data_IF_623006430024
#
_entry.id   IF_623006430024
#
_cell.length_a   1.000
_cell.length_b   1.000
_cell.length_c   1.000
_cell.angle_alpha   90.00
_cell.angle_beta   90.00
_cell.angle_gamma   90.00
#
_symmetry.space_group_name_H-M   'P 1'
#
loop_
_entity.id
_entity.type
_entity.pdbx_description
1 polymer ?
#
# COMPACT_ATOMS: atom_id res chain seq x y z
N UNK A 1 -36.18 14.51 20.33
CA UNK A 1 -36.01 15.40 19.14
C UNK A 1 -34.66 15.17 19.87
N UNK A 2 -34.43 14.35 18.03
CA UNK A 2 -32.75 14.17 17.54
C UNK A 2 -32.89 15.19 16.58
N UNK A 3 -31.60 15.86 16.87
CA UNK A 3 -31.30 17.11 15.98
C UNK A 3 -30.62 16.45 14.79
N UNK A 4 -31.06 17.01 13.68
CA UNK A 4 -29.96 16.48 12.45
C UNK A 4 -28.22 16.25 12.04
N UNK A 5 -27.75 15.45 12.03
CA UNK A 5 -25.81 15.60 12.65
C UNK A 5 -25.79 16.88 11.61
N UNK A 6 -25.01 17.52 11.56
CA UNK A 6 -24.65 18.60 10.32
C UNK A 6 -23.47 17.74 9.22
N UNK A 7 -23.27 17.99 7.75
CA UNK A 7 -22.86 17.56 7.11
C UNK A 7 -21.65 17.44 7.11
N UNK A 8 -20.76 18.85 7.63
CA UNK A 8 -19.82 18.83 7.43
C UNK A 8 -19.24 17.71 8.84
N UNK A 9 -19.78 17.50 9.83
CA UNK A 9 -19.32 16.47 10.98
C UNK A 9 -18.88 15.31 10.03
N UNK A 10 -20.45 14.60 9.58
CA UNK A 10 -20.32 13.26 8.65
C UNK A 10 -19.12 13.44 7.82
N UNK A 11 -18.75 14.32 6.73
CA UNK A 11 -17.76 14.30 6.03
C UNK A 11 -16.48 13.85 6.95
N UNK A 12 -16.06 14.85 7.97
CA UNK A 12 -14.81 14.49 8.74
C UNK A 12 -15.18 13.40 9.07
N UNK A 13 -16.16 13.02 9.84
CA UNK A 13 -15.79 11.64 10.35
C UNK A 13 -15.64 10.72 9.42
N UNK A 14 -15.88 10.95 8.29
CA UNK A 14 -15.74 9.55 7.68
C UNK A 14 -14.40 9.87 6.63
N UNK A 15 -13.88 10.74 6.58
CA UNK A 15 -12.30 11.44 6.51
C UNK A 15 -11.52 10.99 6.96
N UNK A 16 -11.44 10.90 8.20
CA UNK A 16 -10.72 10.42 9.62
C UNK A 16 -10.87 8.71 9.49
N UNK A 17 -12.02 8.13 8.91
CA UNK A 17 -12.27 6.67 8.83
C UNK A 17 -11.50 5.87 8.05
N UNK A 18 -11.82 6.56 7.14
CA UNK A 18 -10.49 6.50 5.22
C UNK A 18 -9.13 6.55 6.17
N UNK A 19 -8.75 7.23 6.43
CA UNK A 19 -7.01 7.56 6.68
C UNK A 19 -7.13 6.50 8.07
N UNK A 20 -7.65 6.54 9.20
CA UNK A 20 -7.47 4.90 10.09
C UNK A 20 -7.21 3.57 9.44
N UNK A 21 -8.49 3.08 8.53
CA UNK A 21 -8.61 2.32 7.27
C UNK A 21 -7.36 1.87 6.07
N UNK A 22 -6.89 2.85 5.93
CA UNK A 22 -5.50 2.95 5.36
C UNK A 22 -4.05 2.44 5.62
N UNK A 23 -4.27 3.36 7.28
CA UNK A 23 -3.13 2.94 7.40
C UNK A 23 -3.31 1.61 8.19
N UNK A 24 -4.07 1.20 8.69
CA UNK A 24 -4.32 -0.51 8.98
C UNK A 24 -4.08 -1.32 7.83
N UNK A 25 -4.61 -1.05 6.58
CA UNK A 25 -4.42 -1.98 5.38
C UNK A 25 -2.52 -1.37 4.61
N UNK A 26 -2.07 -0.56 5.26
CA UNK A 26 -0.36 -0.43 4.84
C UNK A 26 -0.08 -1.54 5.98
N UNK A 27 -0.30 -1.63 7.19
CA UNK A 27 0.36 -1.99 8.47
C UNK A 27 0.28 -3.76 8.14
N UNK A 28 -0.73 -4.13 7.58
CA UNK A 28 -1.07 -5.41 6.85
C UNK A 28 0.26 -6.04 5.48
N UNK A 29 0.24 -4.74 4.91
CA UNK A 29 1.04 -5.52 3.63
C UNK A 29 2.34 -4.71 3.76
N UNK A 30 2.75 -4.32 4.63
CA UNK A 30 4.32 -3.83 5.48
C UNK A 30 4.54 -5.21 6.48
N UNK A 31 3.67 -6.43 6.84
CA UNK A 31 3.95 -7.51 7.05
C UNK A 31 4.72 -7.01 8.97
N UNK A 32 4.37 -5.58 9.09
CA UNK A 32 4.89 -5.07 10.85
C UNK A 32 6.28 -5.24 10.28
N UNK A 33 6.77 -5.22 9.35
CA UNK A 33 8.19 -4.10 9.43
C UNK A 33 8.37 -3.04 9.99
N UNK A 34 9.24 -2.84 10.38
CA UNK A 34 10.00 -1.44 11.26
C UNK A 34 10.22 -0.43 10.20
N UNK A 35 10.24 0.64 10.78
CA UNK A 35 10.52 2.18 9.83
C UNK A 35 12.22 1.82 9.24
N UNK A 36 12.96 1.29 10.58
CA UNK A 36 14.34 1.15 9.95
C UNK A 36 14.57 0.01 8.92
N UNK A 37 13.77 -1.04 8.91
CA UNK A 37 13.54 -2.16 7.92
C UNK A 37 12.99 -1.48 6.43
N UNK A 38 12.41 -0.66 6.27
CA UNK A 38 11.63 -0.22 5.36
C UNK A 38 12.50 0.47 4.84
N UNK A 39 13.42 1.82 5.42
CA UNK A 39 14.35 2.32 5.06
C UNK A 39 15.40 2.27 4.39
N UNK A 40 15.43 0.43 4.88
CA UNK A 40 17.31 -0.13 4.00
C UNK A 40 16.32 -0.80 2.14
N UNK A 41 14.71 -0.77 1.98
CA UNK A 41 14.21 -1.64 0.76
C UNK A 41 14.83 -0.89 -0.15
N UNK A 42 14.51 0.58 -0.45
CA UNK A 42 15.18 1.05 -1.61
C UNK A 42 16.59 0.55 -2.25
N UNK A 43 17.46 0.74 -1.33
CA UNK A 43 18.63 0.30 -1.02
C UNK A 43 18.93 -1.20 -1.96
N UNK A 44 17.93 -2.22 -1.01
CA UNK A 44 17.98 -3.83 -1.36
C UNK A 44 17.44 -3.73 -3.24
N UNK A 45 16.41 -2.99 -3.26
CA UNK A 45 15.97 -2.76 -4.22
C UNK A 45 16.52 -2.51 -5.33
N UNK A 46 17.32 -1.50 -5.16
CA UNK A 46 18.28 -0.44 -6.44
C UNK A 46 19.12 -2.06 -7.02
N UNK A 47 19.69 -2.74 -5.33
CA UNK A 47 20.58 -3.66 -5.60
C UNK A 47 20.48 -4.83 -6.39
N UNK A 48 18.97 -5.29 -6.21
CA UNK A 48 18.29 -6.47 -6.89
C UNK A 48 18.06 -6.09 -8.30
N UNK A 49 17.73 -5.01 -8.99
CA UNK A 49 17.77 -4.76 -10.53
C UNK A 49 18.81 -4.71 -10.63
N UNK A 50 20.14 -3.98 -10.15
CA UNK A 50 20.80 -3.85 -11.04
C UNK A 50 21.97 -5.38 -10.64
N UNK A 51 21.67 -5.95 -10.26
CA UNK A 51 22.13 -7.55 -10.69
C UNK A 51 20.96 -8.29 -11.37
N UNK A 52 20.15 -8.09 -11.64
CA UNK A 52 19.11 -8.74 -12.84
C UNK A 52 19.54 -8.25 -13.84
N UNK A 53 19.95 -6.92 -14.09
CA UNK A 53 20.59 -6.68 -15.30
C UNK A 53 21.83 -6.44 -15.59
N UNK A 54 22.75 -7.33 -14.72
CA UNK A 54 24.34 -7.44 -15.12
C UNK A 54 25.23 -5.89 -14.90
N UNK A 55 24.44 -4.82 -14.25
CA UNK A 55 25.25 -3.82 -13.73
C UNK A 55 25.36 -3.12 -12.31
N UNK A 56 25.35 -4.71 -11.25
CA UNK A 56 25.12 -4.48 -10.06
C UNK A 56 26.76 -4.01 -9.61
N UNK A 57 26.77 -3.05 -8.69
CA UNK A 57 28.25 -2.30 -8.50
C UNK A 57 29.10 -3.77 -7.64
N UNK A 58 30.12 -3.78 -7.09
CA UNK A 58 31.40 -4.53 -6.13
C UNK A 58 30.01 -4.70 -4.81
N UNK A 59 29.36 -3.42 -4.36
CA UNK A 59 29.49 -2.67 -2.43
C UNK A 59 27.37 -3.59 -3.03
N UNK A 60 26.98 -3.42 -4.17
CA UNK A 60 25.52 -4.05 -4.35
C UNK A 60 25.67 -5.66 -4.01
N UNK A 61 26.84 -6.24 -5.11
CA UNK A 61 26.89 -7.37 -4.57
C UNK A 61 26.96 -7.98 -3.20
N UNK A 62 27.78 -7.10 -2.96
CA UNK A 62 28.25 -7.68 -1.58
C UNK A 62 27.16 -7.59 -0.75
N UNK A 63 26.02 -6.57 -0.31
CA UNK A 63 24.95 -6.25 0.09
C UNK A 63 23.87 -7.26 -0.13
N UNK A 64 23.28 -7.47 -1.33
CA UNK A 64 23.25 -9.27 -1.52
C UNK A 64 23.52 -10.13 -1.13
N UNK A 65 24.44 -10.53 -1.34
CA UNK A 65 25.47 -11.42 -0.99
C UNK A 65 25.07 -11.61 1.07
N UNK A 66 25.46 -10.78 1.04
CA UNK A 66 25.68 -10.28 2.96
C UNK A 66 24.15 -11.04 3.56
N UNK A 67 23.15 -10.42 3.00
CA UNK A 67 21.44 -10.60 3.46
C UNK A 67 21.06 -11.92 2.67
N UNK A 68 21.59 -12.55 1.72
CA UNK A 68 21.58 -14.30 1.21
C UNK A 68 21.63 -14.97 2.00
N UNK A 69 20.13 -15.86 2.76
CA UNK A 69 19.99 -16.72 3.47
C UNK A 69 20.69 -18.02 2.63
N UNK A 70 21.29 -19.04 4.11
CA UNK A 70 21.78 -20.17 3.45
C UNK A 70 20.94 -21.17 2.56
N UNK A 71 20.94 -21.24 1.64
CA UNK A 71 20.01 -22.22 0.74
C UNK A 71 19.12 -21.92 -0.59
N UNK A 72 19.50 -20.25 -0.05
CA UNK A 72 18.63 -19.33 -1.43
C UNK A 72 19.93 -18.98 -2.28
N UNK A 73 20.00 -18.41 -3.69
CA UNK A 73 20.76 -17.95 -4.39
C UNK A 73 20.62 -16.45 -4.54
N UNK A 74 21.61 -15.74 -4.47
CA UNK A 74 21.84 -14.11 -5.25
C UNK A 74 20.67 -13.62 -6.29
N UNK A 75 20.65 -14.84 -7.15
CA UNK A 75 19.65 -14.55 -7.99
C UNK A 75 18.24 -14.80 -7.63
N UNK A 76 17.97 -15.68 -7.18
CA UNK A 76 16.65 -16.32 -6.29
C UNK A 76 16.14 -15.29 -5.82
N UNK A 77 17.03 -14.17 -4.58
CA UNK A 77 16.92 -13.36 -3.54
C UNK A 77 15.89 -11.77 -4.16
N UNK A 78 17.21 -12.09 -5.34
CA UNK A 78 16.73 -10.74 -6.25
C UNK A 78 15.62 -10.20 -6.88
N UNK A 79 15.13 -11.57 -7.48
CA UNK A 79 13.58 -11.64 -7.82
C UNK A 79 12.67 -11.93 -7.03
N UNK A 80 12.72 -12.37 -5.66
CA UNK A 80 12.05 -11.86 -5.04
C UNK A 80 12.13 -10.69 -4.24
N UNK A 81 12.97 -9.97 -3.90
CA UNK A 81 12.95 -8.05 -2.96
C UNK A 81 11.91 -7.83 -4.59
N UNK A 82 12.34 -7.63 -6.35
CA UNK A 82 11.48 -7.07 -7.00
C UNK A 82 10.41 -7.58 -6.92
N UNK A 83 10.04 -8.87 -7.11
CA UNK A 83 8.03 -9.33 -6.95
C UNK A 83 8.16 -8.94 -5.74
N UNK A 84 8.05 -8.67 -4.42
CA UNK A 84 7.48 -8.00 -3.76
C UNK A 84 7.70 -6.69 -3.28
N UNK A 85 8.34 -5.74 -4.02
CA UNK A 85 8.22 -4.38 -4.48
C UNK A 85 7.34 -3.94 -5.28
N UNK A 86 7.12 -4.77 -6.29
CA UNK A 86 6.03 -4.89 -7.51
C UNK A 86 5.07 -5.05 -6.30
N UNK A 87 4.73 -5.99 -5.82
CA UNK A 87 3.18 -6.32 -5.37
C UNK A 87 3.19 -5.09 -4.29
N UNK A 88 4.05 -4.89 -3.19
CA UNK A 88 3.93 -3.60 -2.04
C UNK A 88 3.38 -1.74 -2.89
N UNK A 89 4.09 -1.88 -4.61
CA UNK A 89 4.07 -0.31 -5.45
C UNK A 89 2.58 -0.64 -6.01
N UNK A 90 1.89 -1.86 -5.97
CA UNK A 90 0.65 -2.07 -6.56
C UNK A 90 -0.33 -2.00 -5.37
N UNK A 91 -0.30 -2.29 -4.70
CA UNK A 91 -1.26 -2.77 -2.96
C UNK A 91 -1.57 -0.57 -2.75
N UNK A 92 -0.07 -0.33 -2.85
CA UNK A 92 0.01 1.13 -2.17
C UNK A 92 -0.63 1.70 -3.28
N UNK A 93 -0.52 2.07 -4.86
CA UNK A 93 -0.96 2.71 -5.40
C UNK A 93 -2.59 2.75 -5.77
N UNK A 94 -2.85 0.97 -5.35
CA UNK A 94 -4.34 0.78 -5.65
C UNK A 94 -5.27 1.22 -4.57
N UNK A 95 -4.48 1.04 -3.05
CA UNK A 95 -5.32 1.88 -1.86
C UNK A 95 -5.19 3.27 -1.90
N UNK A 96 -4.56 3.83 -2.11
CA UNK A 96 -4.15 5.40 -2.66
C UNK A 96 -5.40 6.22 -3.46
N UNK A 97 -5.13 5.32 -4.43
CA UNK A 97 -6.07 5.76 -5.03
C UNK A 97 -7.64 5.74 -5.07
N UNK A 98 -8.44 4.22 -4.50
CA UNK A 98 -9.35 4.51 -3.59
C UNK A 98 -9.84 5.70 -2.58
N UNK A 99 -8.55 6.04 -1.83
CA UNK A 99 -8.66 6.96 -0.73
C UNK A 99 -9.17 8.36 -1.66
N UNK A 100 -8.09 8.38 -2.42
CA UNK A 100 -8.41 10.29 -2.97
C UNK A 100 -9.23 10.26 -3.55
N UNK A 101 -10.18 8.90 -4.12
CA UNK A 101 -11.28 9.41 -4.93
C UNK A 101 -12.78 9.11 -3.78
N UNK A 102 -12.54 8.51 -2.76
CA UNK A 102 -13.41 8.57 -1.07
C UNK A 102 -13.49 9.73 -1.31
N UNK A 103 -12.81 10.45 -0.92
CA UNK A 103 -12.06 11.75 0.11
C UNK A 103 -12.85 12.88 -0.77
N UNK A 104 -12.42 13.12 -1.94
CA UNK A 104 -12.95 13.72 -2.92
C UNK A 104 -14.52 14.16 -3.18
N UNK A 105 -14.90 12.42 -3.18
CA UNK A 105 -16.24 12.56 -3.04
C UNK A 105 -17.36 13.10 -1.57
N UNK A 106 -16.41 12.48 -0.94
CA UNK A 106 -16.74 13.21 0.45
C UNK A 106 -16.71 14.48 0.90
N UNK A 107 -16.01 15.35 0.27
CA UNK A 107 -15.75 16.75 0.51
C UNK A 107 -16.94 17.42 -0.81
N UNK A 108 -17.08 17.03 -1.43
CA UNK A 108 -18.17 17.21 -2.91
C UNK A 108 -19.35 17.19 -2.65
N UNK A 109 -19.87 15.95 -1.41
CA UNK A 109 -20.86 16.03 -1.38
C UNK A 109 -21.90 17.06 -0.68
N UNK A 110 -23.29 16.83 -0.62
CA UNK A 110 -23.90 18.12 -0.39
C UNK A 110 -24.79 17.59 0.48
N UNK A 111 -25.14 16.31 0.60
CA UNK A 111 -25.97 15.32 1.61
C UNK A 111 -25.02 14.16 2.16
N UNK A 112 -26.68 13.87 3.26
CA UNK A 112 -25.54 12.18 4.17
C UNK A 112 -25.80 11.14 2.77
N UNK A 113 -26.83 11.26 1.50
CA UNK A 113 -26.56 10.19 0.88
C UNK A 113 -25.68 9.80 -0.13
N UNK A 114 -25.27 10.95 -0.54
CA UNK A 114 -24.27 11.23 -1.46
C UNK A 114 -22.57 10.67 -0.50
N UNK A 115 -22.52 10.86 0.31
CA UNK A 115 -21.64 10.46 1.56
C UNK A 115 -21.52 9.10 1.50
N UNK A 116 -23.05 8.65 1.80
CA UNK A 116 -23.14 7.01 2.06
C UNK A 116 -22.72 6.10 0.37
N UNK A 117 -23.11 6.98 -0.34
CA UNK A 117 -22.76 6.46 -1.91
C UNK A 117 -21.58 6.24 -2.19
N UNK A 118 -20.85 7.44 -2.09
CA UNK A 118 -18.88 7.16 -1.44
C UNK A 118 -18.42 6.14 -1.34
N UNK A 119 -18.68 6.25 0.62
CA UNK A 119 -18.24 5.28 1.19
C UNK A 119 -18.59 3.67 0.42
N UNK A 120 -19.91 3.53 0.18
CA UNK A 120 -20.40 2.32 -0.36
C UNK A 120 -19.34 1.49 -1.75
N UNK A 121 -19.23 2.70 -2.53
CA UNK A 121 -17.87 2.95 -4.07
C UNK A 121 -16.62 2.53 -3.70
N UNK A 122 -16.52 3.21 -2.45
CA UNK A 122 -14.86 2.92 -1.66
C UNK A 122 -14.71 1.33 -1.27
N UNK A 123 -15.93 1.04 -0.62
CA UNK A 123 -15.91 -0.48 0.29
C UNK A 123 -15.87 -1.18 -0.90
N UNK A 124 -16.63 -1.34 -2.21
CA UNK A 124 -16.73 -1.97 -3.26
C UNK A 124 -15.53 -2.48 -4.02
N UNK A 125 -14.74 -1.19 -3.93
CA UNK A 125 -13.54 -1.01 -4.78
C UNK A 125 -12.29 -1.83 -3.94
N UNK A 126 -12.30 -1.70 -2.51
CA UNK A 126 -11.54 -1.92 -1.58
C UNK A 126 -11.83 -3.61 -1.64
N UNK A 127 -12.79 -3.75 -1.92
CA UNK A 127 -13.45 -5.54 -1.42
C UNK A 127 -12.52 -6.17 -2.88
N UNK A 128 -12.56 -5.68 -4.07
CA UNK A 128 -12.63 -6.23 -5.80
C UNK A 128 -10.91 -6.03 -5.82
N UNK A 129 -10.18 -5.13 -4.98
CA UNK A 129 -8.66 -5.07 -5.22
C UNK A 129 -8.59 -6.01 -4.46
N UNK A 130 -8.76 -6.51 -3.19
CA UNK A 130 -8.15 -7.33 -2.12
C UNK A 130 -8.73 -8.67 -2.51
N UNK A 131 -9.66 -9.05 -3.25
CA UNK A 131 -9.63 -10.06 -3.75
C UNK A 131 -8.66 -10.30 -5.38
N UNK A 132 -8.53 -9.36 -5.76
CA UNK A 132 -7.48 -9.29 -7.31
C UNK A 132 -6.09 -9.65 -6.48
N UNK A 133 -5.69 -9.22 -5.24
CA UNK A 133 -4.05 -8.91 -4.57
C UNK A 133 -4.20 -10.73 -4.04
N UNK A 134 -5.70 -11.19 -3.78
CA UNK A 134 -5.24 -13.08 -2.74
C UNK A 134 -5.70 -13.67 -3.35
N UNK A 135 -5.93 -13.58 -4.92
CA UNK A 135 -6.73 -14.64 -5.56
C UNK A 135 -5.88 -14.64 -7.12
N UNK A 136 -5.24 -14.23 -7.38
CA UNK A 136 -3.57 -14.17 -7.87
C UNK A 136 -2.33 -14.65 -7.59
#
# INVERSE_FOLDING_TARGET
MTYPIPIEYTKNHWIERINQSFEEQMLLVLGGSTQMERDTWALQLAAAKAHQTGTATPEQSNLLSAICAGGETVAALAMGIIGKARVVEHIIGTALGIKRRAEKAIEAATTHEEIDAAIQIATEESKAAFAAIMGG
#
